data_IF_763043777458
#
_entry.id   IF_763043777458
#
_cell.length_a   1.000
_cell.length_b   1.000
_cell.length_c   1.000
_cell.angle_alpha   90.00
_cell.angle_beta   90.00
_cell.angle_gamma   90.00
#
_symmetry.space_group_name_H-M   'P 1'
#
loop_
_entity.id
_entity.type
_entity.pdbx_description
1 polymer ?
#
# COMPACT_ATOMS: atom_id res chain seq x y z
N UNK A 1 -1.47 -16.14 4.23
CA UNK A 1 -2.09 -16.06 5.03
C UNK A 1 -2.37 -14.02 5.02
N UNK A 2 -3.80 -13.70 5.63
CA UNK A 2 -4.44 -12.78 5.01
C UNK A 2 -5.21 -12.04 6.17
N UNK A 3 -5.50 -11.22 6.15
CA UNK A 3 -6.47 -10.05 6.78
C UNK A 3 -7.92 -10.10 6.27
N UNK A 4 -9.24 -10.56 7.39
CA UNK A 4 -10.21 -10.91 6.95
C UNK A 4 -10.99 -9.83 8.04
N UNK A 5 -12.21 -9.32 7.35
CA UNK A 5 -13.49 -8.82 8.04
C UNK A 5 -14.10 -9.77 9.33
N UNK A 6 -14.23 -9.54 10.21
CA UNK A 6 -14.65 -10.00 11.85
C UNK A 6 -15.68 -9.55 11.68
N UNK A 7 -16.26 -8.30 11.12
CA UNK A 7 -17.95 -7.72 10.90
C UNK A 7 -17.58 -6.97 9.93
N UNK A 8 -19.28 -6.88 8.81
CA UNK A 8 -19.27 -6.05 8.01
C UNK A 8 -18.81 -4.89 8.13
N UNK A 9 -17.98 -4.16 7.37
CA UNK A 9 -17.62 -2.82 7.23
C UNK A 9 -18.27 -2.14 6.34
N UNK A 10 -18.61 -0.73 6.71
CA UNK A 10 -19.33 -0.14 5.76
C UNK A 10 -18.35 0.53 4.67
N UNK A 11 -18.54 1.30 3.78
CA UNK A 11 -18.03 1.82 2.56
C UNK A 11 -17.32 3.05 3.39
N UNK A 12 -16.16 3.56 3.81
CA UNK A 12 -15.48 4.61 4.04
C UNK A 12 -15.23 4.29 5.35
N UNK A 13 -15.59 3.50 6.14
CA UNK A 13 -15.01 2.93 7.32
C UNK A 13 -13.45 2.67 7.36
N UNK A 14 -13.02 3.01 8.24
CA UNK A 14 -11.32 2.30 8.90
C UNK A 14 -11.38 1.45 9.05
N UNK A 15 -10.23 0.60 8.33
CA UNK A 15 -9.94 -0.82 8.26
C UNK A 15 -8.82 -0.93 8.88
N UNK A 16 -7.61 0.05 8.62
CA UNK A 16 -6.47 -0.27 9.46
C UNK A 16 -5.80 0.95 9.15
N UNK A 17 -5.21 1.43 10.65
CA UNK A 17 -4.29 2.68 10.80
C UNK A 17 -2.67 2.02 10.90
N UNK A 18 -1.93 2.09 10.16
CA UNK A 18 -0.69 1.92 10.18
C UNK A 18 0.15 2.31 11.05
N UNK A 19 0.88 2.21 12.22
CA UNK A 19 1.79 2.58 13.20
C UNK A 19 2.72 1.51 13.54
N UNK A 20 3.96 2.42 13.84
CA UNK A 20 5.04 1.95 13.95
C UNK A 20 6.13 2.87 14.60
N UNK A 21 7.33 2.83 14.26
CA UNK A 21 8.23 3.29 14.30
C UNK A 21 9.04 4.37 13.36
N UNK A 22 8.22 5.17 13.26
CA UNK A 22 8.86 6.26 12.42
C UNK A 22 10.25 6.73 12.38
N UNK A 23 11.09 7.05 11.18
CA UNK A 23 12.37 7.02 11.54
C UNK A 23 12.87 8.12 10.13
N UNK A 24 13.70 8.87 10.38
CA UNK A 24 14.39 9.28 9.27
C UNK A 24 14.70 8.45 8.17
N UNK A 25 15.31 8.96 6.81
CA UNK A 25 15.62 7.95 6.02
C UNK A 25 16.96 7.16 6.57
N UNK A 26 18.16 7.81 7.14
CA UNK A 26 19.07 7.63 7.50
C UNK A 26 18.86 6.45 8.56
N UNK A 27 18.10 6.31 9.18
CA UNK A 27 18.28 5.63 10.71
C UNK A 27 17.42 4.52 10.17
N UNK A 28 16.21 4.34 8.87
CA UNK A 28 15.52 3.50 8.43
C UNK A 28 16.47 2.73 7.35
N UNK A 29 17.38 2.91 7.01
CA UNK A 29 18.52 2.47 5.59
C UNK A 29 18.94 1.82 6.90
N UNK A 30 19.73 2.25 7.85
CA UNK A 30 20.63 1.48 8.76
C UNK A 30 19.71 0.00 9.08
N UNK A 31 18.38 0.52 9.87
CA UNK A 31 17.10 -0.45 10.29
C UNK A 31 17.05 -2.09 8.70
N UNK A 32 16.81 -1.78 7.74
CA UNK A 32 17.12 -2.66 6.98
C UNK A 32 18.06 -3.20 6.24
N UNK A 33 19.24 -2.44 6.63
CA UNK A 33 20.66 -3.23 6.77
C UNK A 33 20.63 -4.27 8.04
N UNK A 34 20.30 -3.94 8.98
CA UNK A 34 19.82 -4.79 10.09
C UNK A 34 18.77 -5.43 10.37
N UNK A 35 18.00 -5.99 8.92
CA UNK A 35 17.35 -6.93 8.33
C UNK A 35 15.82 -6.72 8.95
N UNK A 36 15.17 -5.62 9.31
CA UNK A 36 14.42 -4.66 9.33
C UNK A 36 13.46 -4.55 8.05
N UNK A 37 11.97 -4.64 8.10
CA UNK A 37 11.52 -3.81 6.70
C UNK A 37 11.28 -2.36 6.96
N UNK A 38 11.16 -2.17 6.39
CA UNK A 38 11.01 -0.52 5.62
C UNK A 38 10.08 -0.19 4.86
N UNK A 39 8.86 1.02 5.50
CA UNK A 39 8.31 1.78 4.19
C UNK A 39 8.02 2.86 4.05
N UNK A 40 8.61 3.51 2.89
CA UNK A 40 8.40 5.30 2.93
C UNK A 40 6.89 5.57 2.94
N UNK A 41 6.61 6.80 4.03
CA UNK A 41 5.44 6.76 4.40
C UNK A 41 5.78 8.88 3.51
N UNK A 42 6.90 9.62 3.61
CA UNK A 42 7.14 10.85 3.01
C UNK A 42 8.50 11.05 2.74
N UNK A 43 8.98 12.03 2.30
CA UNK A 43 10.51 12.19 1.86
C UNK A 43 11.41 12.39 2.44
N UNK A 44 11.50 12.16 4.00
CA UNK A 44 12.07 12.15 4.94
C UNK A 44 11.39 11.01 5.58
N UNK A 45 10.76 10.46 5.53
CA UNK A 45 9.53 9.24 6.54
C UNK A 45 9.44 7.80 6.45
N UNK A 46 10.41 7.59 7.10
CA UNK A 46 9.78 5.96 6.86
C UNK A 46 8.99 5.25 8.53
N UNK A 47 8.46 4.05 8.06
CA UNK A 47 7.44 3.61 9.15
C UNK A 47 8.90 2.25 8.77
N UNK A 48 9.49 1.68 9.79
CA UNK A 48 10.16 0.48 10.32
C UNK A 48 9.62 -0.38 11.58
N UNK A 49 9.72 -1.56 10.64
CA UNK A 49 8.78 -2.82 11.51
C UNK A 49 9.59 -3.89 11.61
N UNK A 50 9.63 -4.71 12.88
CA UNK A 50 10.07 -6.26 12.55
C UNK A 50 9.42 -7.43 11.51
N UNK A 51 9.45 -8.25 10.80
CA UNK A 51 9.43 -9.18 10.12
C UNK A 51 8.73 -9.98 11.66
N UNK A 52 9.14 -10.16 12.49
CA UNK A 52 8.67 -11.17 14.13
C UNK A 52 6.86 -10.53 14.41
N UNK A 53 7.14 -9.45 14.86
CA UNK A 53 6.03 -8.38 14.81
C UNK A 53 5.10 -8.46 13.88
N UNK A 54 5.21 -8.88 12.90
CA UNK A 54 4.12 -9.42 11.75
C UNK A 54 2.88 -10.14 11.79
N UNK A 55 3.46 -11.14 13.34
CA UNK A 55 2.38 -11.87 13.92
C UNK A 55 2.46 -11.71 14.57
N UNK A 56 2.39 -10.47 15.53
CA UNK A 56 1.73 -9.92 16.20
C UNK A 56 0.79 -8.58 15.87
N UNK A 57 1.33 -7.96 14.63
CA UNK A 57 0.22 -6.98 14.41
C UNK A 57 0.30 -7.22 13.13
N UNK A 58 -1.02 -8.20 13.09
CA UNK A 58 -1.96 -8.77 11.85
C UNK A 58 -1.75 -7.44 10.62
N UNK A 59 -1.75 -6.12 10.79
CA UNK A 59 -1.96 -4.95 9.65
C UNK A 59 -1.22 -5.07 8.47
N UNK A 60 -0.20 -5.43 8.78
CA UNK A 60 1.06 -6.36 7.74
C UNK A 60 1.01 -7.46 6.93
N UNK A 61 -0.66 -7.97 7.24
CA UNK A 61 -0.98 -9.34 6.33
C UNK A 61 -1.93 -9.20 5.50
N UNK A 62 -1.47 -7.43 4.82
CA UNK A 62 -2.65 -6.72 4.07
C UNK A 62 -1.96 -7.36 2.60
N UNK A 63 -3.01 -8.06 1.81
CA UNK A 63 -2.59 -8.38 0.99
C UNK A 63 -3.04 -8.00 -0.19
N UNK A 64 -2.34 -8.32 -1.53
CA UNK A 64 -2.28 -7.50 -2.95
C UNK A 64 -3.64 -7.97 -3.57
N UNK A 65 -3.94 -7.25 -4.35
CA UNK A 65 -5.02 -7.23 -5.12
C UNK A 65 -5.59 -6.21 -6.45
N UNK A 66 -5.54 -6.69 -7.63
CA UNK A 66 -5.23 -5.43 -8.92
C UNK A 66 -6.98 -5.00 -9.05
N UNK A 67 -7.98 -5.85 -7.76
CA UNK A 67 -8.89 -5.42 -7.77
C UNK A 67 -9.52 -5.39 -6.35
N UNK A 68 -8.87 -4.01 -5.81
CA UNK A 68 -8.89 -4.11 -3.98
C UNK A 68 -10.44 -3.55 -3.77
N UNK A 69 -10.73 -4.08 -2.66
CA UNK A 69 -11.50 -3.10 -1.85
C UNK A 69 -11.25 -2.47 -0.60
N UNK A 70 -10.50 -2.28 -0.81
CA UNK A 70 -9.57 -0.96 0.29
C UNK A 70 -9.01 -0.27 -0.29
N UNK A 71 -8.56 0.73 -0.07
CA UNK A 71 -7.58 1.91 -0.38
C UNK A 71 -7.33 3.02 0.23
N UNK A 72 -5.83 3.62 0.41
CA UNK A 72 -5.70 5.11 1.52
C UNK A 72 -6.40 6.41 1.49
N UNK A 73 -6.49 6.48 2.83
CA UNK A 73 -7.30 7.67 2.89
C UNK A 73 -6.18 8.67 3.31
N UNK A 74 -5.11 8.39 3.90
CA UNK A 74 -4.21 9.06 3.90
C UNK A 74 -2.83 8.81 4.16
N UNK A 75 -1.39 9.00 4.91
CA UNK A 75 -0.39 8.48 5.10
C UNK A 75 -0.54 7.26 5.58
N UNK A 76 -1.38 6.39 6.29
CA UNK A 76 -1.39 5.43 6.99
C UNK A 76 -2.95 4.76 7.33
N UNK A 77 -3.49 5.61 7.33
CA UNK A 77 -4.68 5.33 7.33
C UNK A 77 -5.65 4.50 6.07
N UNK A 78 -6.16 3.66 6.30
CA UNK A 78 -6.84 2.59 4.82
C UNK A 78 -8.61 2.57 5.49
N UNK A 79 -9.64 2.50 4.55
CA UNK A 79 -10.88 2.45 4.41
C UNK A 79 -11.13 1.52 3.69
N UNK A 80 -12.49 1.11 3.49
CA UNK A 80 -13.38 0.22 2.87
C UNK A 80 -13.55 0.90 1.48
N UNK A 81 -13.30 0.75 0.58
CA UNK A 81 -13.65 1.04 -0.59
C UNK A 81 -14.85 0.88 -1.40
N UNK A 82 -15.66 -0.18 -0.88
CA UNK A 82 -17.29 -0.63 -0.51
C UNK A 82 -17.89 -1.13 0.44
N UNK A 83 -18.57 -1.64 0.89
CA UNK A 83 -19.00 -2.11 2.00
C UNK A 83 -18.56 -3.80 1.99
N UNK A 84 -17.84 -4.39 2.67
CA UNK A 84 -16.94 -5.72 2.98
C UNK A 84 -17.94 -6.46 3.78
N UNK A 85 -18.42 -7.43 3.72
CA UNK A 85 -18.65 -8.61 4.43
C UNK A 85 -17.90 -9.04 4.95
N UNK A 86 -18.41 -9.87 6.04
CA UNK A 86 -17.79 -10.58 6.98
C UNK A 86 -17.10 -11.83 6.43
N UNK A 87 -15.78 -12.17 6.88
CA UNK A 87 -14.79 -12.99 6.44
C UNK A 87 -14.78 -12.96 4.86
N UNK A 88 -15.00 -11.37 4.73
CA UNK A 88 -14.15 -11.23 3.43
C UNK A 88 -12.50 -11.07 3.50
N UNK A 89 -11.94 -11.44 2.56
CA UNK A 89 -10.46 -10.86 2.67
C UNK A 89 -10.07 -9.51 2.22
N UNK A 90 -9.59 -8.36 3.32
CA UNK A 90 -9.29 -7.18 2.73
C UNK A 90 -7.65 -7.04 2.49
N UNK A 91 -8.07 -6.56 0.88
CA UNK A 91 -6.87 -6.40 0.12
C UNK A 91 -6.32 -4.61 -0.48
N UNK A 92 -5.99 -4.75 -0.75
CA UNK A 92 -5.22 -3.46 -1.37
C UNK A 92 -4.53 -3.97 -2.84
N UNK A 93 -4.27 -2.68 -3.32
CA UNK A 93 -3.45 -2.32 -4.56
C UNK A 93 -2.52 -1.66 -4.09
N UNK A 94 -1.23 -2.49 -4.08
CA UNK A 94 0.49 -1.77 -3.41
C UNK A 94 0.72 -0.93 -4.65
N UNK A 95 0.42 -0.41 -5.52
CA UNK A 95 1.11 0.77 -6.76
C UNK A 95 0.52 2.03 -5.77
N UNK A 96 -1.18 1.72 -4.77
CA UNK A 96 -1.01 3.08 -3.77
C UNK A 96 0.22 3.45 -2.97
N UNK A 97 0.92 2.66 -2.59
CA UNK A 97 1.95 3.15 -1.54
C UNK A 97 3.13 2.63 -1.67
N UNK A 98 3.24 1.56 -2.45
CA UNK A 98 4.87 0.81 -2.53
C UNK A 98 5.93 1.74 -3.69
N UNK A 99 7.28 2.28 -3.65
CA UNK A 99 7.71 2.59 -4.25
C UNK A 99 9.14 2.56 -4.16
N UNK A 100 9.67 1.14 -3.65
CA UNK A 100 10.77 0.56 -3.60
C UNK A 100 10.82 0.26 -5.31
N UNK A 101 11.66 0.65 -5.69
CA UNK A 101 11.98 0.64 -7.34
C UNK A 101 12.80 -1.14 -7.29
N UNK A 102 12.84 -2.24 -6.49
CA UNK A 102 13.44 -3.10 -6.72
C UNK A 102 12.01 -4.05 -5.85
N UNK A 103 11.16 -3.46 -5.68
CA UNK A 103 9.76 -4.13 -5.47
C UNK A 103 9.08 -5.01 -6.26
N UNK A 104 8.94 -6.32 -6.47
CA UNK A 104 8.56 -7.67 -7.57
C UNK A 104 7.97 -8.54 -6.62
N UNK A 105 6.79 -8.52 -7.52
CA UNK A 105 6.17 -10.00 -7.23
C UNK A 105 5.91 -10.34 -8.86
N UNK A 106 6.67 -11.41 -9.06
CA UNK A 106 6.82 -11.99 -10.29
C UNK A 106 5.52 -12.75 -11.05
N UNK A 107 4.60 -12.76 -9.89
CA UNK A 107 3.63 -14.11 -10.55
C UNK A 107 2.18 -12.97 -9.40
N UNK A 108 1.72 -12.71 -9.84
CA UNK A 108 0.43 -11.95 -8.82
C UNK A 108 -0.79 -13.28 -8.89
N UNK A 109 -1.15 -13.61 -7.96
CA UNK A 109 -2.22 -14.78 -7.63
C UNK A 109 -3.81 -14.30 -7.14
N UNK A 110 -3.90 -12.91 -7.44
CA UNK A 110 -4.84 -12.34 -7.01
C UNK A 110 -6.36 -13.03 -7.42
N UNK A 111 -6.18 -13.53 -8.17
CA UNK A 111 -7.51 -14.01 -8.95
C UNK A 111 -8.09 -12.95 -9.76
N UNK A 112 -8.34 -12.17 -10.00
CA UNK A 112 -8.79 -10.88 -10.13
C UNK A 112 -9.03 -11.01 -12.26
N UNK A 113 -10.14 -10.33 -12.49
CA UNK A 113 -9.94 -10.67 -14.28
C UNK A 113 -9.41 -9.60 -14.60
N UNK A 114 -9.11 -8.53 -13.64
CA UNK A 114 -8.31 -7.40 -14.17
C UNK A 114 -6.26 -7.48 -13.81
N UNK A 115 -6.33 -8.97 -13.12
CA UNK A 115 -4.90 -9.00 -12.82
C UNK A 115 -3.33 -8.64 -13.71
N UNK A 116 -2.83 -8.01 -13.05
CA UNK A 116 -1.72 -7.36 -13.92
C UNK A 116 -0.59 -8.55 -14.05
N UNK A 117 -0.71 -9.45 -13.50
CA UNK A 117 0.44 -10.73 -13.70
C UNK A 117 1.59 -10.57 -12.57
N UNK A 118 2.18 -9.21 -13.15
CA UNK A 118 3.26 -9.21 -12.43
C UNK A 118 3.10 -7.68 -11.45
N UNK A 119 3.29 -7.53 -10.59
CA UNK A 119 3.27 -6.47 -9.56
C UNK A 119 4.97 -5.47 -9.66
N UNK A 120 5.41 -4.32 -9.33
CA UNK A 120 6.43 -3.69 -9.33
C UNK A 120 6.44 -2.23 -8.81
N UNK A 121 7.26 -1.94 -8.20
CA UNK A 121 7.29 -0.41 -6.93
C UNK A 121 7.49 0.69 -7.72
N UNK A 122 7.33 0.27 -9.50
CA UNK A 122 6.79 1.64 -10.52
C UNK A 122 5.53 1.76 -11.03
N UNK A 123 4.51 0.53 -10.47
CA UNK A 123 3.00 0.36 -10.91
C UNK A 123 2.09 1.82 -10.59
N UNK A 124 2.87 2.09 -9.60
CA UNK A 124 2.19 4.15 -9.28
C UNK A 124 2.38 4.89 -10.76
N UNK A 125 3.27 5.02 -11.63
CA UNK A 125 3.61 5.67 -12.96
C UNK A 125 2.51 5.40 -13.76
N UNK A 126 1.72 4.36 -13.88
CA UNK A 126 1.18 3.64 -15.10
C UNK A 126 -0.49 4.78 -14.80
N UNK A 127 -0.45 5.15 -15.67
CA UNK A 127 -1.67 5.96 -15.97
C UNK A 127 -3.03 5.59 -16.26
N UNK A 128 -3.60 4.17 -16.12
CA UNK A 128 -4.45 3.55 -15.83
C UNK A 128 -4.76 2.86 -14.71
N UNK A 129 -3.66 3.18 -13.31
CA UNK A 129 -3.84 2.89 -11.93
C UNK A 129 -4.29 4.40 -11.60
N UNK A 130 -3.11 5.55 -12.32
CA UNK A 130 -3.47 7.45 -11.72
C UNK A 130 -4.88 7.43 -12.32
N UNK A 131 -5.81 7.23 -13.29
CA UNK A 131 -6.74 7.51 -13.04
C UNK A 131 -7.62 6.61 -12.48
N UNK A 132 -7.83 5.06 -12.28
CA UNK A 132 -8.53 4.46 -11.37
C UNK A 132 -8.52 4.71 -9.62
N UNK A 133 -7.14 5.02 -9.21
CA UNK A 133 -6.91 5.46 -8.04
C UNK A 133 -7.07 6.72 -7.62
N UNK A 134 -7.80 7.67 -8.00
CA UNK A 134 -7.29 9.12 -8.36
C UNK A 134 -7.69 9.37 -6.99
N UNK A 135 -7.11 10.26 -6.19
CA UNK A 135 -7.04 10.53 -4.81
C UNK A 135 -6.83 9.80 -3.40
N UNK A 136 -6.35 8.77 -4.25
CA UNK A 136 -6.85 6.93 -2.98
C UNK A 136 -5.05 6.66 -2.72
N UNK A 137 -4.16 6.92 -3.61
CA UNK A 137 -2.83 7.00 -3.39
C UNK A 137 -2.08 7.43 -2.23
N UNK A 138 -1.36 7.04 -1.75
CA UNK A 138 -0.38 8.01 -0.30
C UNK A 138 -0.66 9.32 -0.71
N UNK A 139 -0.48 10.23 0.07
CA UNK A 139 -0.65 11.90 0.02
C UNK A 139 0.93 11.86 -0.50
N UNK A 140 2.28 11.21 -0.07
CA UNK A 140 3.44 10.86 -0.91
C UNK A 140 3.30 11.10 -1.98
N UNK A 141 2.63 9.75 -2.85
CA UNK A 141 2.59 9.44 -4.23
C UNK A 141 1.82 10.84 -4.99
N UNK A 142 0.87 10.69 -4.30
CA UNK A 142 0.06 11.94 -4.93
C UNK A 142 0.78 13.21 -4.87
N UNK A 143 1.73 13.47 -4.42
CA UNK A 143 2.40 14.34 -4.86
C UNK A 143 3.50 14.18 -6.10
N UNK A 144 4.34 12.66 -5.80
CA UNK A 144 5.10 12.29 -6.82
C UNK A 144 4.52 12.70 -7.73
N UNK A 145 3.42 11.65 -8.40
CA UNK A 145 1.93 11.50 -9.61
C UNK A 145 1.77 13.04 -10.19
N UNK A 146 1.43 14.32 -9.12
CA UNK A 146 1.55 15.48 -9.73
C UNK A 146 2.80 16.04 -10.44
N UNK A 147 3.68 15.51 -10.08
CA UNK A 147 4.83 16.55 -10.55
C UNK A 147 5.41 15.74 -11.65
N UNK A 148 5.15 14.04 -11.63
CA UNK A 148 5.35 13.66 -13.09
C UNK A 148 4.67 13.91 -14.10
N UNK A 149 3.45 14.01 -14.08
CA UNK A 149 2.24 14.87 -15.03
C UNK A 149 2.69 16.13 -15.41
N UNK A 150 3.25 16.91 -14.38
CA UNK A 150 3.51 18.36 -15.09
C UNK A 150 5.18 18.22 -15.88
N UNK A 151 6.44 17.11 -15.48
CA UNK A 151 7.32 16.95 -16.94
C UNK A 151 6.84 16.33 -18.06
N UNK A 152 6.21 15.98 -18.23
CA UNK A 152 5.36 14.90 -19.43
C UNK A 152 4.64 15.99 -20.19
N UNK A 153 4.13 17.00 -19.84
CA UNK A 153 3.36 18.41 -20.81
C UNK A 153 3.97 19.33 -20.14
N UNK A 154 5.13 19.08 -19.98
CA UNK A 154 6.32 20.18 -20.90
C UNK A 154 7.41 19.94 -21.56
#
# INVERSE_FOLDING_TARGET
MGLFAREPIGKDGVVIIWGGNFMNEVEAQKAKFDGKAIQQIDNNLWDVFDYITRNEDPSYNHNHSCSPNTWMKDEVTIIAKNNIDRNEELTIDYAMFVIDDNYLIPECKCGSTFCRHTITGKDWERKDLQEKYKDHFSPYLNRKIGTLNKQISS
#
